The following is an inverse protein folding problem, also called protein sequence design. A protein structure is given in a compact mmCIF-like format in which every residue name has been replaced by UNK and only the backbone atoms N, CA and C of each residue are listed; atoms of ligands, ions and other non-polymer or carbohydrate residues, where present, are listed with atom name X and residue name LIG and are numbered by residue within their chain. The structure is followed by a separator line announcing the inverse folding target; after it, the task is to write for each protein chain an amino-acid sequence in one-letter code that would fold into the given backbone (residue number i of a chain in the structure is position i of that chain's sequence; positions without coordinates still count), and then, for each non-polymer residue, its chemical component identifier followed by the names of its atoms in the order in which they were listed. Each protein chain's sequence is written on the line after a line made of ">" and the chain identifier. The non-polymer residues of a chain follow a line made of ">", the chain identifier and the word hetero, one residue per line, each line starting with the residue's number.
data_IF_185474598216
#
_entry.id   IF_185474598216
#
_cell.length_a   1.000
_cell.length_b   1.000
_cell.length_c   1.000
_cell.angle_alpha   90.00
_cell.angle_beta   90.00
_cell.angle_gamma   90.00
#
_symmetry.space_group_name_H-M   'P 1'
#
loop_
_entity.id
_entity.type
_entity.pdbx_description
1 polymer ?
#
# COMPACT_ATOMS: atom_id res chain seq x y z
N UNK A 1 -12.11 -11.80 -3.54
CA UNK A 1 -10.59 -11.59 -4.53
C UNK A 1 -10.47 -10.11 -4.05
N UNK A 2 -8.69 -10.47 -4.39
CA UNK A 2 -8.00 -9.20 -4.24
C UNK A 2 -7.63 -8.72 -5.86
N UNK A 3 -7.45 -7.41 -6.02
CA UNK A 3 -7.13 -6.83 -7.16
C UNK A 3 -6.07 -5.55 -6.56
N UNK A 4 -5.27 -5.49 -7.25
CA UNK A 4 -4.09 -4.56 -6.99
C UNK A 4 -3.81 -4.41 -8.84
N UNK A 5 -4.00 -3.04 -8.78
CA UNK A 5 -4.14 -2.64 -10.44
C UNK A 5 -2.41 -2.19 -10.64
N UNK A 6 -1.85 -3.00 -11.09
CA UNK A 6 -0.26 -3.22 -11.57
C UNK A 6 0.03 -2.94 -12.90
N UNK A 7 0.67 -1.89 -13.43
CA UNK A 7 1.00 -2.03 -15.05
C UNK A 7 1.13 -3.70 -15.57
N UNK A 8 0.99 -3.68 -16.76
CA UNK A 8 1.21 -5.11 -17.88
C UNK A 8 2.75 -5.61 -17.19
N UNK A 9 3.68 -4.86 -17.04
CA UNK A 9 4.92 -5.29 -16.49
C UNK A 9 5.52 -4.98 -15.21
N UNK A 10 4.45 -5.46 -14.06
CA UNK A 10 4.59 -4.83 -12.41
C UNK A 10 6.29 -4.83 -12.23
N UNK A 11 7.12 -4.84 -12.93
CA UNK A 11 8.92 -4.56 -12.96
C UNK A 11 8.97 -3.27 -13.16
N UNK A 12 8.31 -2.99 -14.15
CA UNK A 12 8.76 -1.59 -14.82
C UNK A 12 8.08 -0.96 -14.99
N UNK A 13 6.41 -1.29 -15.47
CA UNK A 13 5.59 -0.14 -15.24
C UNK A 13 5.64 0.28 -13.89
N UNK A 14 5.16 2.04 -13.98
CA UNK A 14 4.52 2.56 -12.90
C UNK A 14 2.83 3.09 -13.04
N UNK A 15 2.00 2.23 -11.92
CA UNK A 15 0.83 1.96 -12.01
C UNK A 15 0.56 3.50 -11.97
N UNK A 16 -0.71 4.34 -12.49
CA UNK A 16 -1.05 5.68 -12.22
C UNK A 16 -2.47 5.52 -12.31
N UNK A 17 -3.53 5.45 -11.27
CA UNK A 17 -4.64 5.51 -11.01
C UNK A 17 -5.21 6.15 -11.68
N UNK A 18 -4.81 7.59 -12.25
CA UNK A 18 -5.39 8.53 -12.87
C UNK A 18 -5.51 8.87 -13.90
N UNK A 19 -4.83 7.76 -14.32
CA UNK A 19 -4.22 7.51 -16.14
C UNK A 19 -5.13 6.41 -16.50
N UNK A 20 -4.69 5.12 -15.87
CA UNK A 20 -5.13 3.65 -15.60
C UNK A 20 -7.25 3.95 -15.40
N UNK A 21 -7.70 4.36 -14.83
CA UNK A 21 -9.04 4.73 -14.27
C UNK A 21 -9.40 6.28 -14.23
N UNK A 22 -9.12 6.84 -15.65
CA UNK A 22 -9.86 8.30 -15.73
C UNK A 22 -11.18 8.11 -16.11
N UNK A 23 -11.92 7.96 -15.39
CA UNK A 23 -13.44 8.08 -15.18
C UNK A 23 -13.92 8.04 -13.59
N UNK A 24 -12.96 7.44 -13.10
CA UNK A 24 -12.88 8.05 -11.73
C UNK A 24 -11.51 9.26 -10.90
N UNK A 25 -11.27 9.52 -12.19
CA UNK A 25 -10.56 10.26 -11.81
C UNK A 25 -10.32 11.57 -11.04
N UNK A 26 -11.57 12.23 -11.04
CA UNK A 26 -12.39 13.92 -10.57
C UNK A 26 -12.98 13.16 -9.55
N UNK A 27 -13.51 11.98 -9.17
CA UNK A 27 -13.53 11.68 -7.71
C UNK A 27 -12.40 10.94 -6.46
N UNK A 28 -10.92 11.67 -7.23
CA UNK A 28 -10.35 11.22 -5.73
C UNK A 28 -9.21 12.27 -6.42
N UNK A 29 -9.03 13.74 -5.05
CA UNK A 29 -8.01 14.18 -5.34
C UNK A 29 -6.46 13.93 -4.43
N UNK A 30 -5.21 14.16 -5.14
CA UNK A 30 -4.03 13.74 -5.14
C UNK A 30 -3.62 14.31 -4.32
N UNK A 31 -3.37 14.30 -3.36
CA UNK A 31 -2.66 14.86 -1.94
C UNK A 31 -1.38 15.65 -2.21
N UNK A 32 -1.50 16.38 -1.61
CA UNK A 32 -0.79 18.20 -2.24
C UNK A 32 0.77 17.93 -1.18
N UNK A 33 0.79 17.04 0.00
CA UNK A 33 1.41 17.46 0.99
C UNK A 33 3.07 16.48 0.19
N UNK A 34 2.78 16.32 -0.69
CA UNK A 34 4.24 15.31 -1.72
C UNK A 34 3.93 16.55 -2.71
N UNK A 35 5.52 16.58 -3.87
CA UNK A 35 5.59 17.30 -5.05
C UNK A 35 4.69 16.11 -5.99
N UNK A 36 3.75 16.58 -6.72
CA UNK A 36 3.37 15.81 -8.08
C UNK A 36 4.15 15.36 -8.83
N UNK A 37 5.56 15.92 -9.13
CA UNK A 37 6.48 15.36 -10.00
C UNK A 37 7.28 14.44 -9.16
N UNK A 38 6.72 14.55 -8.02
CA UNK A 38 8.29 13.47 -7.09
C UNK A 38 6.92 12.01 -7.08
N UNK A 39 6.10 11.85 -7.42
CA UNK A 39 4.86 11.07 -7.14
C UNK A 39 5.52 9.96 -8.39
N UNK A 40 5.97 9.01 -7.62
CA UNK A 40 6.44 7.41 -7.91
C UNK A 40 5.21 6.64 -8.96
N UNK A 41 4.41 6.18 -8.24
CA UNK A 41 2.70 5.38 -8.37
C UNK A 41 1.79 5.77 -7.42
N UNK A 42 0.54 5.38 -7.97
CA UNK A 42 -0.54 5.59 -7.68
C UNK A 42 -1.60 4.65 -8.21
N UNK A 43 -1.81 3.70 -7.01
CA UNK A 43 -2.04 2.09 -6.87
C UNK A 43 -4.01 2.03 -6.24
N UNK A 44 -4.56 1.53 -6.91
CA UNK A 44 -6.14 0.96 -7.03
C UNK A 44 -5.79 -0.44 -6.17
N UNK A 45 -6.16 -0.51 -5.18
CA UNK A 45 -6.73 -1.99 -4.37
C UNK A 45 -7.88 -1.89 -3.99
N UNK A 46 -8.57 -3.25 -4.19
CA UNK A 46 -9.96 -3.62 -3.59
C UNK A 46 -9.84 -5.39 -2.85
N UNK A 47 -9.86 -5.08 -1.79
CA UNK A 47 -8.95 -6.51 -0.73
C UNK A 47 -10.50 -6.83 -0.20
N UNK A 48 -10.43 -8.31 -0.24
CA UNK A 48 -11.38 -8.93 0.29
C UNK A 48 -11.38 -8.82 2.07
N UNK A 49 -12.45 -9.30 2.54
CA UNK A 49 -12.45 -9.01 3.79
C UNK A 49 -11.86 -10.05 4.19
N UNK A 50 -11.10 -9.41 6.08
CA UNK A 50 -10.60 -10.06 6.28
C UNK A 50 -9.08 -10.72 5.85
N UNK A 51 -8.74 -9.97 4.89
CA UNK A 51 -7.33 -10.24 4.29
C UNK A 51 -6.08 -9.49 5.06
N UNK A 52 -5.30 -10.65 5.38
CA UNK A 52 -3.83 -9.98 6.25
C UNK A 52 -2.58 -9.72 5.12
N UNK A 53 -1.88 -8.78 5.67
CA UNK A 53 -0.72 -8.75 4.65
C UNK A 53 0.58 -8.53 6.04
N UNK A 54 1.16 -9.51 5.38
CA UNK A 54 2.67 -9.62 6.87
C UNK A 54 3.04 -8.10 7.29
N UNK A 55 3.96 -8.24 8.26
CA UNK A 55 4.85 -6.82 8.65
C UNK A 55 5.86 -7.08 7.63
N UNK A 56 5.98 -5.24 7.09
CA UNK A 56 6.58 -5.10 5.95
C UNK A 56 7.26 -3.80 6.02
N UNK A 57 7.76 -2.86 5.56
CA UNK A 57 8.22 -1.63 5.25
C UNK A 57 8.07 -1.15 3.84
N UNK A 58 7.42 -0.64 3.21
CA UNK A 58 7.62 -0.03 2.11
C UNK A 58 9.27 1.33 2.07
N UNK A 59 10.23 1.12 0.68
CA UNK A 59 11.44 1.62 0.58
C UNK A 59 10.67 3.26 0.28
N UNK A 60 9.81 3.64 -0.17
CA UNK A 60 9.29 4.95 -0.48
C UNK A 60 8.15 5.44 0.59
N UNK A 61 8.31 6.55 0.85
CA UNK A 61 7.14 7.74 1.49
C UNK A 61 5.79 6.99 1.08
N UNK A 62 4.79 7.26 1.15
CA UNK A 62 3.40 6.95 0.87
C UNK A 62 2.41 7.17 1.47
N UNK A 63 1.53 7.62 0.91
CA UNK A 63 0.04 7.94 1.77
C UNK A 63 -1.01 6.33 1.35
N UNK A 64 -1.88 5.69 2.25
CA UNK A 64 -2.89 5.33 2.36
C UNK A 64 -3.92 5.43 2.45
N UNK A 65 -4.60 5.94 1.41
CA UNK A 65 -6.38 6.26 1.37
C UNK A 65 -7.23 4.83 1.38
N UNK A 66 -8.01 5.05 2.08
CA UNK A 66 -8.86 4.21 2.47
C UNK A 66 -10.52 4.60 2.04
N UNK A 67 -10.73 4.42 0.85
CA UNK A 67 -12.10 5.12 -0.20
C UNK A 67 -13.37 3.94 1.09
N UNK A 68 -13.56 2.60 0.83
CA UNK A 68 -14.26 2.11 1.43
C UNK A 68 -13.96 1.06 2.30
N UNK A 69 -14.72 0.96 3.65
CA UNK A 69 -14.91 0.03 4.76
C UNK A 69 -13.48 0.50 5.71
N UNK A 70 -13.05 -0.82 6.26
CA UNK A 70 -12.34 -0.52 7.76
C UNK A 70 -10.57 -1.16 7.41
N UNK A 71 -10.03 -0.51 7.81
CA UNK A 71 -8.11 -1.15 7.89
C UNK A 71 -8.06 -0.78 8.95
N UNK A 72 -7.40 -1.88 9.94
CA UNK A 72 -6.65 -1.70 10.63
C UNK A 72 -4.38 -2.22 10.76
N UNK A 73 -4.51 -1.03 10.90
CA UNK A 73 -2.86 -0.68 10.47
C UNK A 73 -2.18 -0.78 11.79
N UNK A 74 -1.49 -1.66 12.24
CA UNK A 74 -0.27 -1.96 13.50
C UNK A 74 0.71 -1.59 12.98
N UNK A 75 1.41 -0.23 13.27
CA UNK A 75 2.81 0.19 13.22
C UNK A 75 3.82 0.01 14.53
N UNK A 76 4.84 -0.43 14.18
CA UNK A 76 6.35 -0.25 15.07
C UNK A 76 7.27 0.73 14.91
N UNK A 77 7.69 1.00 15.85
CA UNK A 77 9.02 1.60 16.07
C UNK A 77 10.05 1.36 14.70
N UNK A 78 10.14 1.99 14.02
CA UNK A 78 11.66 1.57 12.75
C UNK A 78 12.79 0.78 14.39
N UNK A 79 12.99 1.73 15.01
CA UNK A 79 14.20 1.20 16.05
C UNK A 79 13.90 0.04 16.03
N UNK A 80 12.83 -0.86 16.84
CA UNK A 80 12.39 -2.60 17.02
C UNK A 80 12.98 -3.35 16.08
N UNK A 81 13.62 -2.70 14.87
CA UNK A 81 13.84 -3.59 13.54
C UNK A 81 13.97 -5.18 13.86
N UNK A 82 14.91 -4.86 14.86
CA UNK A 82 15.86 -6.19 15.59
C UNK A 82 14.64 -7.13 16.39
N UNK A 83 13.84 -6.69 16.44
CA UNK A 83 12.95 -7.30 17.67
C UNK A 83 11.75 -8.06 16.67
N UNK A 84 11.45 -7.60 15.48
CA UNK A 84 10.76 -7.62 14.61
C UNK A 84 11.37 -8.49 13.36
N UNK A 85 12.56 -9.29 13.23
CA UNK A 85 12.87 -10.08 12.68
C UNK A 85 13.20 -10.00 10.90
N UNK A 86 13.07 -8.37 10.56
CA UNK A 86 13.39 -8.11 9.02
C UNK A 86 14.08 -8.58 8.58
N UNK A 87 13.97 -9.36 7.54
CA UNK A 87 14.89 -9.81 6.35
C UNK A 87 14.53 -9.25 5.00
N UNK A 88 15.34 -8.36 4.67
CA UNK A 88 14.71 -7.39 3.19
C UNK A 88 13.91 -6.16 3.49
N UNK A 89 12.68 -6.43 3.54
CA UNK A 89 11.69 -5.42 3.33
C UNK A 89 10.57 -6.38 4.84
N UNK A 90 10.38 -7.71 4.89
CA UNK A 90 9.57 -8.36 5.53
C UNK A 90 10.21 -8.84 6.37
N UNK A 91 8.83 -9.34 7.61
CA UNK A 91 9.43 -9.69 8.98
C UNK A 91 9.02 -11.52 8.52
N UNK A 92 9.89 -12.19 8.82
CA UNK A 92 9.94 -13.73 8.63
C UNK A 92 8.76 -14.42 9.63
N UNK A 93 8.81 -13.92 10.97
CA UNK A 93 7.61 -14.35 11.72
C UNK A 93 6.72 -14.09 11.20
N UNK A 94 5.34 -15.14 11.11
CA UNK A 94 4.06 -15.45 10.16
C UNK A 94 3.52 -15.00 11.90
N UNK A 95 3.80 -14.50 12.84
CA UNK A 95 2.20 -14.03 13.98
C UNK A 95 2.44 -13.03 13.87
N UNK A 96 3.49 -11.94 13.35
CA UNK A 96 3.36 -10.48 12.91
C UNK A 96 2.68 -10.33 11.64
N UNK A 97 1.39 -10.44 11.32
CA UNK A 97 0.50 -9.87 10.73
C UNK A 97 -0.41 -8.63 11.05
N UNK A 98 -0.16 -7.52 10.40
CA UNK A 98 -1.44 -6.43 9.97
C UNK A 98 -2.52 -7.21 9.64
N UNK A 99 -3.81 -7.37 10.25
CA UNK A 99 -4.98 -7.35 9.69
C UNK A 99 -5.54 -5.59 9.20
N UNK A 100 -6.01 -6.20 7.84
CA UNK A 100 -6.09 -4.77 7.48
C UNK A 100 -7.56 -4.50 6.92
N UNK A 101 -8.86 -5.76 7.74
CA UNK A 101 -9.84 -5.53 7.31
C UNK A 101 -10.65 -6.01 8.02
N UNK A 102 -11.41 -5.01 8.96
CA UNK A 102 -12.65 -5.43 10.15
C UNK A 102 -13.33 -5.00 9.72
#
# INVERSE_FOLDING_TARGET
>A
MYLRAVGANFRKDRPNFFTDFHELSDDVIQSEIFPHQRTHSTILRISPKNMEIWLHYDTLDNFLFQVKGKKEVLLFDPNDYQNLYIDGDKSKITGLISDFER
#
